data_IF_631885120526
#
_entry.id   IF_631885120526
#
_cell.length_a   1.000
_cell.length_b   1.000
_cell.length_c   1.000
_cell.angle_alpha   90.00
_cell.angle_beta   90.00
_cell.angle_gamma   90.00
#
_symmetry.space_group_name_H-M   'P 1'
#
loop_
_entity.id
_entity.type
_entity.pdbx_description
1 polymer ?
#
# COMPACT_ATOMS: atom_id res chain seq x y z
N UNK A 1 39.22 32.06 23.66
CA UNK A 1 38.11 32.63 24.57
C UNK A 1 38.73 33.86 25.37
N UNK A 2 39.48 33.20 26.64
CA UNK A 2 40.17 33.74 27.68
C UNK A 2 41.03 34.83 27.64
N UNK A 3 41.69 34.86 26.48
CA UNK A 3 42.64 36.32 25.64
C UNK A 3 42.07 37.81 25.94
N UNK A 4 40.45 37.68 25.44
CA UNK A 4 39.50 38.89 25.39
C UNK A 4 39.07 39.35 26.38
N UNK A 5 38.57 38.15 27.42
CA UNK A 5 37.87 37.95 28.60
C UNK A 5 39.19 38.90 29.39
N UNK A 6 40.39 38.51 29.62
CA UNK A 6 41.92 39.26 30.13
C UNK A 6 41.78 41.04 30.20
N UNK A 7 41.49 41.12 28.91
CA UNK A 7 41.80 42.46 28.46
C UNK A 7 40.77 43.36 28.93
N UNK A 8 39.51 42.60 28.88
CA UNK A 8 38.37 43.91 29.19
C UNK A 8 38.27 43.58 30.74
N UNK A 9 38.52 42.48 31.36
CA UNK A 9 39.05 42.87 33.18
C UNK A 9 40.17 44.06 33.28
N UNK A 10 41.20 43.94 32.66
CA UNK A 10 42.35 44.82 32.58
C UNK A 10 41.56 46.40 32.92
N UNK A 11 40.79 46.37 31.95
CA UNK A 11 40.48 47.41 31.11
C UNK A 11 39.35 48.35 32.52
N UNK A 12 38.51 47.44 32.78
CA UNK A 12 37.39 47.79 33.96
C UNK A 12 37.98 47.97 35.20
N UNK A 13 39.07 46.64 35.94
CA UNK A 13 39.90 47.55 36.92
C UNK A 13 40.91 48.81 36.60
N UNK A 14 41.47 49.34 35.41
CA UNK A 14 41.81 50.59 35.16
C UNK A 14 40.06 51.64 35.28
N UNK A 15 39.41 51.22 34.84
CA UNK A 15 38.09 52.14 35.32
C UNK A 15 37.89 52.15 36.55
N UNK A 16 37.79 51.29 37.56
CA UNK A 16 37.57 51.32 38.74
C UNK A 16 38.66 51.85 39.64
N UNK A 17 39.70 52.10 39.05
CA UNK A 17 40.52 52.88 40.40
C UNK A 17 40.43 54.14 39.84
N UNK A 18 39.91 54.66 38.51
CA UNK A 18 39.83 56.17 38.21
C UNK A 18 38.62 56.41 38.85
N UNK A 19 37.97 56.15 38.97
CA UNK A 19 36.56 56.42 39.79
C UNK A 19 36.79 56.31 41.03
N UNK A 20 37.45 55.58 42.02
CA UNK A 20 37.73 55.37 42.98
C UNK A 20 36.48 54.66 44.11
N UNK A 21 36.01 53.30 43.00
CA UNK A 21 35.12 52.34 43.46
C UNK A 21 35.64 51.59 44.51
N UNK A 22 35.24 51.06 45.72
CA UNK A 22 35.78 50.39 46.68
C UNK A 22 35.99 49.21 46.50
N UNK A 23 36.53 48.12 47.19
CA UNK A 23 36.75 46.83 46.81
C UNK A 23 35.43 45.81 47.09
N UNK A 24 34.74 46.25 47.89
CA UNK A 24 33.28 45.39 48.04
C UNK A 24 32.05 45.88 46.64
N UNK A 25 32.53 47.13 46.48
CA UNK A 25 31.52 47.64 44.87
C UNK A 25 32.12 46.46 43.75
N UNK A 26 33.41 46.76 43.78
CA UNK A 26 33.74 45.54 42.67
C UNK A 26 33.48 44.26 42.82
N UNK A 27 33.84 43.81 43.93
CA UNK A 27 33.29 42.25 44.38
C UNK A 27 31.55 42.33 43.77
N UNK A 28 30.90 43.05 43.73
CA UNK A 28 29.34 42.99 43.68
C UNK A 28 29.33 43.08 41.95
N UNK A 29 30.04 43.90 41.53
CA UNK A 29 29.82 44.14 39.75
C UNK A 29 30.60 42.70 39.59
N UNK A 30 31.91 42.06 40.23
CA UNK A 30 32.00 40.87 39.23
C UNK A 30 31.22 39.98 39.61
N UNK A 31 30.50 39.85 40.83
CA UNK A 31 29.76 38.70 40.85
C UNK A 31 28.64 38.57 39.82
N UNK A 32 28.12 40.19 39.71
CA UNK A 32 26.98 39.93 39.09
C UNK A 32 27.73 39.54 37.52
N UNK A 33 28.54 40.01 36.41
CA UNK A 33 29.13 39.09 35.71
C UNK A 33 29.27 38.29 35.48
N UNK A 34 29.80 37.15 36.85
CA UNK A 34 29.89 35.88 36.61
C UNK A 34 28.32 35.30 36.79
N UNK A 35 27.69 35.75 37.46
CA UNK A 35 25.66 35.19 37.46
C UNK A 35 25.49 35.84 35.51
N UNK A 36 25.94 36.46 34.85
CA UNK A 36 25.32 36.55 33.85
C UNK A 36 26.43 35.68 32.85
N UNK A 37 26.87 35.33 33.04
CA UNK A 37 28.11 34.78 32.31
C UNK A 37 27.58 33.10 32.35
N UNK A 38 27.17 32.89 34.02
CA UNK A 38 26.57 31.50 34.23
C UNK A 38 25.17 31.34 33.49
N UNK A 39 24.62 32.31 33.64
CA UNK A 39 23.33 32.20 32.66
C UNK A 39 23.38 31.89 31.23
N UNK A 40 23.84 32.96 30.81
CA UNK A 40 24.70 32.35 29.08
C UNK A 40 24.84 30.82 29.12
N UNK A 41 25.88 30.42 29.94
CA UNK A 41 26.13 28.65 29.83
C UNK A 41 24.74 28.12 30.31
N UNK A 42 23.88 28.47 31.16
CA UNK A 42 22.51 27.31 31.55
C UNK A 42 21.98 27.57 30.17
N UNK A 43 21.37 28.77 29.65
CA UNK A 43 20.39 28.71 28.01
C UNK A 43 20.72 27.93 27.25
N UNK A 44 22.13 28.17 26.87
CA UNK A 44 23.17 27.23 26.09
C UNK A 44 23.00 25.80 26.29
N UNK A 45 23.10 25.47 27.52
CA UNK A 45 22.96 23.85 27.91
C UNK A 45 21.46 23.44 27.61
N UNK A 46 20.43 24.09 28.47
CA UNK A 46 19.20 23.75 27.79
C UNK A 46 18.85 23.51 26.71
N UNK A 47 19.37 24.56 25.26
CA UNK A 47 19.14 24.88 24.10
C UNK A 47 19.76 23.58 23.70
N UNK A 48 21.02 23.34 23.43
CA UNK A 48 21.56 21.78 23.31
C UNK A 48 20.73 20.49 23.82
N UNK A 49 20.27 20.85 24.95
CA UNK A 49 19.59 19.67 25.00
C UNK A 49 18.52 19.35 24.39
N UNK A 50 17.58 20.51 24.54
CA UNK A 50 16.00 20.46 23.50
C UNK A 50 16.26 19.89 22.36
N UNK A 51 17.49 20.39 21.41
CA UNK A 51 17.90 19.92 20.42
C UNK A 51 18.17 18.32 20.40
N UNK A 52 18.89 17.79 21.37
CA UNK A 52 19.17 16.26 21.65
C UNK A 52 17.83 15.94 21.47
N UNK A 53 16.81 15.86 22.72
CA UNK A 53 15.61 15.30 23.10
C UNK A 53 14.56 15.40 21.60
N UNK A 54 14.92 16.18 21.00
CA UNK A 54 14.11 16.41 19.78
C UNK A 54 14.50 15.24 18.64
N UNK A 55 16.32 15.05 18.58
CA UNK A 55 16.53 14.41 17.70
C UNK A 55 16.19 12.78 18.11
N UNK A 56 16.27 12.94 18.95
CA UNK A 56 16.19 11.25 19.59
C UNK A 56 14.38 11.25 19.21
N UNK A 57 13.84 12.22 19.76
CA UNK A 57 12.04 12.19 19.27
C UNK A 57 11.69 11.41 18.13
N UNK A 58 12.01 12.12 17.13
CA UNK A 58 12.20 12.20 15.55
C UNK A 58 12.78 10.59 15.34
N UNK A 59 14.10 10.44 15.88
CA UNK A 59 14.75 8.73 15.50
C UNK A 59 13.23 8.15 16.03
N UNK A 60 12.58 7.88 16.92
CA UNK A 60 11.93 6.89 17.80
C UNK A 60 10.27 7.34 16.81
N UNK A 61 9.67 8.10 16.49
CA UNK A 61 8.74 8.55 15.34
C UNK A 61 9.18 7.30 14.08
N UNK A 62 10.09 7.89 13.67
CA UNK A 62 10.85 7.50 12.36
C UNK A 62 10.66 5.68 12.47
N UNK A 63 11.46 5.20 13.31
CA UNK A 63 11.45 3.90 14.22
C UNK A 63 10.08 3.34 13.98
N UNK A 64 8.91 3.82 15.05
CA UNK A 64 7.80 3.63 15.14
C UNK A 64 6.99 3.01 13.68
N UNK A 65 6.97 4.08 13.00
CA UNK A 65 6.47 4.38 11.22
C UNK A 65 7.08 3.18 10.81
N UNK A 66 8.13 2.88 10.18
CA UNK A 66 9.10 1.62 9.93
C UNK A 66 8.40 0.59 10.49
N UNK A 67 8.17 0.07 11.81
CA UNK A 67 7.41 -0.82 12.46
C UNK A 67 5.85 -1.30 12.47
N UNK A 68 5.22 -0.04 12.09
CA UNK A 68 4.23 0.03 11.39
C UNK A 68 4.49 -0.37 9.62
N UNK A 69 5.20 0.15 8.83
CA UNK A 69 5.20 -0.46 7.94
C UNK A 69 5.05 -1.77 7.45
N UNK A 70 6.44 -2.46 8.37
CA UNK A 70 6.05 -3.71 8.30
C UNK A 70 5.46 -4.61 8.84
N UNK A 71 4.71 -4.16 9.24
CA UNK A 71 3.53 -4.85 9.92
C UNK A 71 2.46 -5.45 9.14
N UNK A 72 2.37 -4.22 8.37
CA UNK A 72 1.42 -3.79 7.34
C UNK A 72 1.89 -5.09 5.59
N UNK A 73 3.30 -4.74 5.82
CA UNK A 73 3.68 -5.95 4.76
C UNK A 73 3.62 -7.43 4.75
N UNK A 74 3.59 -7.57 6.81
CA UNK A 74 3.69 -8.86 6.68
C UNK A 74 5.38 -9.08 6.97
N UNK A 75 6.04 -8.28 6.81
CA UNK A 75 7.61 -8.32 7.07
C UNK A 75 8.03 -8.20 8.76
N UNK A 76 9.02 -8.77 9.26
CA UNK A 76 9.48 -8.82 10.65
C UNK A 76 10.68 -7.14 10.24
N UNK A 77 10.11 -6.42 11.40
CA UNK A 77 11.11 -5.27 11.45
C UNK A 77 12.58 -5.58 11.21
N UNK A 78 13.34 -4.88 10.65
CA UNK A 78 14.89 -5.00 10.21
C UNK A 78 15.68 -4.39 11.53
N UNK A 79 16.51 -5.34 12.38
CA UNK A 79 16.91 -4.50 13.51
C UNK A 79 17.92 -3.88 13.27
N UNK A 80 17.03 -2.40 13.74
CA UNK A 80 17.74 -0.98 13.91
C UNK A 80 18.88 -0.88 14.84
N UNK A 81 20.02 -1.53 14.34
CA UNK A 81 21.27 -1.39 14.64
C UNK A 81 21.46 0.24 16.11
N UNK A 82 21.16 0.04 16.94
CA UNK A 82 21.09 1.24 17.81
C UNK A 82 23.27 1.61 17.98
N UNK A 83 23.43 2.21 16.97
CA UNK A 83 24.70 2.73 16.90
C UNK A 83 25.34 3.94 17.58
N UNK A 84 26.23 3.84 17.99
CA UNK A 84 26.54 4.50 19.29
C UNK A 84 27.47 5.96 18.41
N UNK A 85 26.74 6.59 17.02
CA UNK A 85 27.07 7.14 16.36
C UNK A 85 26.49 8.43 16.49
N UNK A 86 26.52 9.69 16.06
CA UNK A 86 26.21 10.99 16.63
C UNK A 86 24.87 11.25 16.25
N UNK A 87 24.01 11.36 16.92
CA UNK A 87 22.51 11.36 16.27
C UNK A 87 21.92 11.84 15.67
N UNK A 88 22.51 13.21 14.82
CA UNK A 88 22.61 13.13 13.64
C UNK A 88 22.63 12.77 12.36
N UNK A 89 23.51 11.22 12.01
CA UNK A 89 24.03 10.44 10.95
C UNK A 89 22.61 9.73 11.43
N UNK A 90 23.09 8.94 12.85
CA UNK A 90 21.57 8.31 12.65
C UNK A 90 20.16 8.29 12.55
N UNK A 91 19.92 9.76 12.44
CA UNK A 91 18.38 10.09 11.91
C UNK A 91 19.01 10.09 10.92
N UNK A 92 19.71 10.18 9.67
CA UNK A 92 19.65 10.25 8.59
C UNK A 92 19.90 9.20 8.13
N UNK A 93 20.39 8.08 8.97
CA UNK A 93 20.31 6.54 8.21
C UNK A 93 19.18 6.02 8.02
N UNK A 94 18.22 6.63 9.51
CA UNK A 94 16.74 6.16 9.85
C UNK A 94 15.81 6.74 8.84
N UNK A 95 16.54 7.73 8.17
CA UNK A 95 15.45 8.45 7.34
C UNK A 95 15.24 7.86 6.00
N UNK A 96 16.51 8.00 5.86
CA UNK A 96 16.54 7.15 4.70
C UNK A 96 16.06 5.43 4.27
N UNK A 97 15.78 4.57 5.97
CA UNK A 97 15.72 3.69 5.69
C UNK A 97 14.13 3.63 5.59
N UNK A 98 13.32 4.13 6.26
CA UNK A 98 11.66 4.88 6.65
C UNK A 98 11.65 5.12 4.70
N UNK A 99 12.43 5.76 4.17
CA UNK A 99 11.95 6.24 2.72
C UNK A 99 11.95 4.46 2.00
N UNK A 100 13.11 4.03 1.74
CA UNK A 100 13.19 2.68 1.12
C UNK A 100 11.78 1.58 1.76
N UNK A 101 11.57 1.63 3.03
CA UNK A 101 10.12 1.00 3.38
C UNK A 101 8.89 1.77 2.62
N UNK A 102 8.94 3.06 2.50
CA UNK A 102 7.66 3.64 2.49
C UNK A 102 7.55 3.53 0.93
N UNK A 103 8.88 2.99 -0.20
CA UNK A 103 8.75 3.19 -1.62
C UNK A 103 8.40 1.60 -1.71
N UNK A 104 8.52 0.67 -0.68
CA UNK A 104 8.18 -0.68 -0.57
C UNK A 104 6.85 -0.86 -0.44
N UNK A 105 6.26 -0.50 0.67
CA UNK A 105 4.59 -0.26 1.09
C UNK A 105 4.02 0.12 -0.43
N UNK A 106 4.35 1.46 -0.80
CA UNK A 106 3.79 1.87 -2.42
C UNK A 106 3.34 0.94 -3.85
N UNK A 107 4.70 0.14 -3.50
CA UNK A 107 5.00 -0.79 -4.81
C UNK A 107 4.28 -1.82 -4.96
N UNK A 108 3.92 -2.23 -3.28
CA UNK A 108 2.94 -3.38 -2.96
C UNK A 108 1.48 -3.19 -3.38
N UNK A 109 0.81 -1.59 -2.50
CA UNK A 109 -0.13 -1.02 -2.60
C UNK A 109 -0.70 -1.01 -4.39
N UNK A 110 0.34 -0.47 -4.79
CA UNK A 110 -0.04 -0.75 -6.63
C UNK A 110 0.16 -2.11 -6.77
N UNK A 111 0.71 -3.14 -6.52
CA UNK A 111 0.14 -4.94 -6.59
C UNK A 111 -1.59 -4.73 -6.45
N UNK A 112 -1.58 -4.44 -5.27
CA UNK A 112 -2.73 -4.58 -4.81
C UNK A 112 -3.72 -4.33 -5.54
N UNK A 113 -3.94 -2.99 -5.73
CA UNK A 113 -4.67 -1.79 -6.80
C UNK A 113 -4.84 -2.59 -8.43
N UNK A 114 -4.33 -2.86 -8.74
CA UNK A 114 -3.90 -4.28 -9.99
C UNK A 114 -5.00 -5.07 -10.17
N UNK A 115 -4.50 -5.96 -9.03
CA UNK A 115 -5.03 -7.07 -8.78
C UNK A 115 -6.69 -7.02 -8.56
N UNK A 116 -7.09 -5.90 -7.47
CA UNK A 116 -8.21 -5.07 -7.34
C UNK A 116 -9.35 -5.25 -8.41
N UNK A 117 -8.62 -4.19 -9.43
CA UNK A 117 -9.30 -3.53 -10.79
C UNK A 117 -8.93 -4.57 -11.79
N UNK A 118 -8.56 -5.72 -11.67
CA UNK A 118 -8.71 -6.50 -12.51
C UNK A 118 -10.00 -7.99 -12.06
N UNK A 119 -9.97 -7.58 -10.68
CA UNK A 119 -11.24 -9.09 -10.39
C UNK A 119 -12.50 -7.81 -10.26
N UNK A 120 -12.50 -6.71 -10.33
CA UNK A 120 -13.78 -5.58 -10.44
C UNK A 120 -14.20 -5.89 -12.32
N UNK A 121 -13.66 -5.69 -13.03
CA UNK A 121 -13.22 -5.19 -14.33
C UNK A 121 -13.99 -7.01 -15.04
N UNK A 122 -13.23 -8.41 -14.44
CA UNK A 122 -13.86 -9.67 -14.41
C UNK A 122 -15.12 -10.16 -13.96
N UNK A 123 -15.79 -9.38 -13.23
CA UNK A 123 -16.73 -9.98 -12.31
C UNK A 123 -17.88 -8.94 -12.76
N UNK A 124 -17.42 -7.73 -13.02
CA UNK A 124 -18.58 -7.14 -14.14
C UNK A 124 -18.87 -7.27 -15.36
N UNK A 125 -17.97 -8.77 -15.84
CA UNK A 125 -18.24 -9.17 -17.31
C UNK A 125 -19.16 -10.12 -17.02
N UNK A 126 -18.97 -11.09 -15.91
CA UNK A 126 -19.51 -12.20 -16.01
C UNK A 126 -20.71 -11.50 -15.67
N UNK A 127 -20.79 -10.52 -14.94
CA UNK A 127 -22.33 -10.64 -13.96
C UNK A 127 -23.02 -9.27 -14.13
N UNK A 128 -23.23 -9.01 -15.54
CA UNK A 128 -23.43 -7.14 -15.21
C UNK A 128 -24.63 -6.62 -14.35
N UNK A 129 -25.09 -7.56 -14.03
CA UNK A 129 -27.14 -6.66 -13.48
C UNK A 129 -26.32 -7.17 -11.68
N UNK A 130 -25.16 -7.73 -10.98
CA UNK A 130 -24.96 -7.20 -9.70
C UNK A 130 -24.33 -5.90 -10.11
N UNK A 131 -24.92 -5.00 -9.07
CA UNK A 131 -24.18 -3.74 -8.99
C UNK A 131 -22.43 -3.78 -8.54
N UNK A 132 -21.92 -2.40 -8.74
CA UNK A 132 -20.39 -2.74 -8.35
C UNK A 132 -20.34 -3.35 -6.93
N UNK A 133 -19.18 -4.23 -6.97
CA UNK A 133 -18.91 -4.91 -5.38
C UNK A 133 -17.42 -4.12 -5.15
N UNK A 134 -17.79 -2.82 -4.27
CA UNK A 134 -16.70 -2.56 -4.05
C UNK A 134 -16.07 -3.32 -2.91
N UNK A 135 -14.65 -3.42 -3.32
CA UNK A 135 -14.03 -4.46 -2.85
C UNK A 135 -13.14 -3.19 -2.16
N UNK A 136 -13.16 -3.25 -0.71
CA UNK A 136 -12.56 -2.44 -0.18
C UNK A 136 -11.26 -2.77 0.25
N UNK A 137 -9.97 -2.61 -0.53
CA UNK A 137 -8.54 -2.67 0.17
C UNK A 137 -8.01 -2.31 1.58
N UNK A 138 -7.92 -2.91 2.32
CA UNK A 138 -7.68 -3.40 3.68
C UNK A 138 -6.13 -2.53 3.68
N UNK A 139 -5.84 -1.22 3.89
CA UNK A 139 -4.45 -0.87 3.69
C UNK A 139 -3.64 -1.05 4.71
N UNK A 140 -4.25 -1.97 5.87
CA UNK A 140 -3.48 -2.70 7.00
C UNK A 140 -2.87 -3.85 6.80
N UNK A 141 -3.16 -4.27 5.60
CA UNK A 141 -2.71 -5.66 5.42
C UNK A 141 -2.44 -5.64 3.71
N UNK A 142 -0.92 -5.62 3.58
CA UNK A 142 -0.38 -5.36 2.30
C UNK A 142 0.25 -7.11 2.84
N UNK A 143 0.00 -7.63 3.03
CA UNK A 143 0.85 -9.35 3.25
C UNK A 143 0.88 -10.03 1.41
N UNK A 144 2.03 -10.42 1.44
CA UNK A 144 2.54 -11.28 0.12
C UNK A 144 1.02 -12.49 0.65
N UNK A 145 0.93 -13.22 1.74
CA UNK A 145 -0.18 -13.52 1.51
C UNK A 145 -1.77 -13.39 1.23
N UNK A 146 -2.14 -12.47 1.77
CA UNK A 146 -3.24 -11.39 1.14
C UNK A 146 -2.98 -11.21 -0.69
N UNK A 147 -1.96 -10.72 -0.91
CA UNK A 147 -1.90 -11.00 -2.40
C UNK A 147 -2.26 -11.82 -3.26
N UNK A 148 -1.50 -12.92 -2.74
CA UNK A 148 -1.80 -14.39 -3.76
C UNK A 148 -2.92 -14.62 -3.16
N UNK A 149 -3.72 -14.62 -2.13
CA UNK A 149 -5.40 -15.09 -2.14
C UNK A 149 -5.90 -14.67 -3.02
N UNK A 150 -5.64 -12.52 -2.95
CA UNK A 150 -6.66 -12.34 -4.11
C UNK A 150 -5.81 -12.50 -5.14
N UNK A 151 -5.02 -12.76 -6.03
CA UNK A 151 -4.40 -13.63 -7.46
C UNK A 151 -5.30 -14.71 -7.88
N UNK A 152 -5.85 -16.14 -6.71
CA UNK A 152 -6.20 -17.02 -6.58
C UNK A 152 -7.49 -16.83 -6.97
N UNK A 153 -8.32 -15.96 -6.52
CA UNK A 153 -9.84 -15.44 -6.59
C UNK A 153 -9.62 -14.50 -7.98
N UNK A 154 -8.94 -14.04 -8.47
CA UNK A 154 -8.64 -13.62 -9.97
C UNK A 154 -8.45 -15.14 -10.93
N UNK A 155 -7.75 -15.99 -10.78
CA UNK A 155 -7.70 -17.04 -11.87
C UNK A 155 -8.96 -17.52 -11.56
N UNK A 156 -9.90 -18.08 -10.44
CA UNK A 156 -10.79 -18.63 -10.50
C UNK A 156 -12.15 -17.79 -11.02
N UNK A 157 -12.00 -16.38 -11.42
CA UNK A 157 -12.92 -15.90 -11.38
C UNK A 157 -12.70 -15.36 -13.15
N UNK A 158 -11.75 -15.80 -13.79
CA UNK A 158 -11.02 -15.95 -15.46
C UNK A 158 -11.17 -17.17 -15.60
N UNK A 159 -11.08 -18.38 -15.18
CA UNK A 159 -11.47 -20.03 -15.05
C UNK A 159 -13.56 -19.78 -15.08
N UNK A 160 -14.04 -19.19 -14.58
CA UNK A 160 -15.90 -18.78 -14.62
C UNK A 160 -15.86 -18.17 -16.15
N UNK A 161 -15.09 -17.31 -15.90
CA UNK A 161 -15.68 -15.92 -17.35
C UNK A 161 -15.26 -17.25 -18.58
N UNK A 162 -14.35 -17.87 -18.64
CA UNK A 162 -14.38 -19.13 -19.85
C UNK A 162 -15.50 -19.57 -20.22
N UNK A 163 -15.76 -20.67 -18.51
CA UNK A 163 -16.67 -21.75 -18.86
C UNK A 163 -18.38 -21.51 -18.88
N UNK A 164 -18.54 -20.23 -18.61
CA UNK A 164 -19.47 -19.33 -18.99
C UNK A 164 -19.83 -19.01 -20.32
N UNK A 165 -18.56 -18.58 -21.64
CA UNK A 165 -18.67 -18.57 -22.10
C UNK A 165 -18.98 -19.77 -23.15
N UNK A 166 -17.70 -20.74 -22.69
CA UNK A 166 -17.77 -22.24 -23.97
C UNK A 166 -19.54 -22.58 -23.27
N UNK A 167 -20.08 -22.55 -22.67
CA UNK A 167 -21.94 -23.33 -22.29
C UNK A 167 -22.52 -21.67 -23.38
N UNK A 168 -21.88 -20.47 -23.26
CA UNK A 168 -23.16 -20.16 -24.42
C UNK A 168 -23.07 -20.25 -25.33
N UNK A 169 -21.88 -20.42 -25.90
CA UNK A 169 -21.67 -21.47 -27.76
C UNK A 169 -22.30 -22.42 -27.85
N UNK A 170 -21.84 -23.24 -26.73
CA UNK A 170 -22.63 -24.21 -27.02
C UNK A 170 -24.05 -24.75 -26.84
N UNK A 171 -24.65 -23.52 -26.18
CA UNK A 171 -25.68 -23.63 -26.51
C UNK A 171 -26.45 -23.02 -27.71
N UNK A 172 -25.78 -21.87 -28.05
CA UNK A 172 -26.11 -21.45 -29.54
C UNK A 172 -25.65 -22.46 -30.61
N UNK A 173 -24.65 -23.05 -30.66
CA UNK A 173 -24.44 -24.14 -31.57
C UNK A 173 -25.59 -25.67 -31.61
N UNK A 174 -26.16 -25.72 -30.21
CA UNK A 174 -26.73 -26.85 -30.35
C UNK A 174 -28.30 -26.19 -31.07
N UNK A 175 -29.11 -24.92 -30.54
CA UNK A 175 -30.32 -24.14 -31.05
C UNK A 175 -29.98 -24.01 -33.13
N UNK A 176 -28.60 -23.75 -33.40
CA UNK A 176 -28.53 -23.77 -34.79
C UNK A 176 -28.53 -24.69 -35.44
N UNK A 177 -27.93 -25.55 -34.65
CA UNK A 177 -28.06 -27.32 -35.13
C UNK A 177 -29.03 -27.89 -35.65
N UNK A 178 -30.43 -27.70 -34.64
CA UNK A 178 -31.90 -28.03 -34.45
C UNK A 178 -32.41 -27.20 -35.55
N UNK A 179 -32.22 -26.25 -35.71
CA UNK A 179 -33.02 -24.74 -37.19
C UNK A 179 -32.49 -25.93 -38.26
N UNK A 180 -31.45 -26.59 -38.08
CA UNK A 180 -30.70 -26.43 -39.88
C UNK A 180 -30.87 -28.28 -39.70
N UNK A 181 -31.12 -29.31 -38.61
CA UNK A 181 -31.79 -30.16 -38.85
C UNK A 181 -33.46 -30.15 -39.38
N UNK A 182 -34.11 -28.93 -38.85
CA UNK A 182 -35.52 -28.98 -39.12
C UNK A 182 -36.01 -28.65 -40.25
N UNK A 183 -35.29 -27.57 -40.74
CA UNK A 183 -35.19 -27.17 -41.89
C UNK A 183 -34.59 -28.11 -43.65
N UNK A 184 -33.63 -28.99 -43.00
CA UNK A 184 -33.41 -30.19 -43.86
C UNK A 184 -34.48 -31.41 -44.24
N UNK A 185 -35.09 -31.72 -43.03
CA UNK A 185 -36.46 -32.41 -42.68
C UNK A 185 -37.30 -31.64 -43.73
N UNK A 186 -37.92 -30.68 -43.46
CA UNK A 186 -38.87 -29.58 -44.20
C UNK A 186 -38.49 -30.11 -46.01
N UNK A 187 -36.95 -29.88 -46.45
CA UNK A 187 -36.61 -29.82 -47.68
C UNK A 187 -36.78 -31.04 -47.98
N UNK A 188 -36.70 -32.46 -47.52
CA UNK A 188 -36.36 -33.71 -47.69
C UNK A 188 -38.07 -34.03 -48.02
N UNK A 189 -39.20 -33.65 -47.17
CA UNK A 189 -40.41 -34.06 -46.90
C UNK A 189 -41.26 -33.30 -48.12
N UNK A 190 -40.82 -32.10 -49.14
CA UNK A 190 -41.08 -31.14 -50.40
C UNK A 190 -40.49 -31.78 -51.24
N UNK A 191 -39.56 -32.38 -50.66
CA UNK A 191 -38.75 -33.32 -52.28
C UNK A 191 -39.54 -35.08 -52.14
N UNK A 192 -39.37 -35.44 -51.65
CA UNK A 192 -40.33 -36.63 -51.50
C UNK A 192 -42.37 -37.30 -51.26
N UNK A 193 -42.64 -35.37 -51.21
CA UNK A 193 -43.99 -35.15 -52.16
C UNK A 193 -43.77 -34.55 -53.92
N UNK A 194 -42.89 -34.10 -53.94
CA UNK A 194 -42.56 -33.77 -55.34
C UNK A 194 -42.24 -34.67 -56.44
N UNK A 195 -41.24 -36.32 -55.75
CA UNK A 195 -41.34 -37.12 -56.30
C UNK A 195 -41.90 -38.60 -56.55
N UNK A 196 -43.24 -38.46 -55.71
CA UNK A 196 -44.24 -39.17 -54.91
C UNK A 196 -43.65 -40.62 -54.81
N UNK A 197 -42.62 -40.06 -54.04
CA UNK A 197 -42.00 -41.22 -53.07
C UNK A 197 -42.73 -41.28 -51.54
N UNK A 198 -43.38 -42.99 -51.41
CA UNK A 198 -44.43 -42.89 -50.18
C UNK A 198 -43.43 -43.16 -49.43
N UNK A 199 -43.35 -42.96 -48.27
CA UNK A 199 -42.92 -42.89 -46.86
C UNK A 199 -42.74 -44.58 -46.90
N UNK A 200 -41.79 -45.42 -47.20
CA UNK A 200 -41.72 -46.37 -46.33
C UNK A 200 -41.99 -46.84 -44.62
N UNK A 201 -42.02 -45.57 -43.94
CA UNK A 201 -41.43 -45.56 -42.55
C UNK A 201 -43.11 -45.28 -42.03
N UNK A 202 -43.94 -45.15 -42.42
CA UNK A 202 -45.62 -44.94 -42.37
C UNK A 202 -45.75 -46.27 -42.24
N UNK A 203 -45.59 -46.69 -42.76
CA UNK A 203 -46.85 -48.27 -43.52
C UNK A 203 -46.42 -49.23 -42.69
N UNK A 204 -45.05 -49.57 -41.29
CA UNK A 204 -44.70 -50.26 -40.11
C UNK A 204 -45.47 -50.36 -39.19
N UNK A 205 -45.72 -48.54 -38.97
CA UNK A 205 -46.28 -48.49 -37.64
C UNK A 205 -48.11 -48.66 -37.72
N UNK A 206 -48.62 -48.63 -38.81
CA UNK A 206 -50.24 -48.93 -39.10
C UNK A 206 -50.22 -50.87 -39.08
N UNK A 207 -49.77 -51.78 -39.49
CA UNK A 207 -49.58 -52.84 -39.36
C UNK A 207 -49.98 -53.70 -38.18
N UNK A 208 -49.06 -52.87 -37.07
CA UNK A 208 -49.06 -53.43 -35.71
C UNK A 208 -50.92 -53.40 -35.32
N UNK A 209 -51.56 -52.54 -35.67
CA UNK A 209 -52.41 -52.10 -34.55
C UNK A 209 -53.58 -53.14 -35.24
N UNK A 210 -53.73 -53.46 -36.37
CA UNK A 210 -55.09 -54.46 -36.82
C UNK A 210 -54.68 -56.04 -36.48
N UNK A 211 -54.13 -56.10 -35.75
CA UNK A 211 -53.81 -57.64 -35.33
C UNK A 211 -54.33 -58.16 -33.89
N UNK A 212 -54.94 -58.00 -33.15
CA UNK A 212 -56.09 -57.98 -32.20
C UNK A 212 -57.67 -57.76 -32.14
#
# INVERSE_FOLDING_TARGET
>A
MDSECSSLLDELQTIWNDVGETDAEKDVMLLELEQECLEIYRRKVVQANGHRTQLRQSIVDSEGEIVTICSALGETPVHLRQNKEALKEELKFITTQLEGMRERRNRRLGQFLKVVEQIHCISKEISPENGPSEILLDEHDLSLRKLEDLQKQLDLLQKEKVEEEVRRLEGVKASKMKDLVLKKKLELDELCRRTHLVDQTNLSTESAVEAY
#
